data_IF_332270312467
#
_entry.id   IF_332270312467
#
_cell.length_a   1.000
_cell.length_b   1.000
_cell.length_c   1.000
_cell.angle_alpha   90.00
_cell.angle_beta   90.00
_cell.angle_gamma   90.00
#
_symmetry.space_group_name_H-M   'P 1'
#
loop_
_entity.id
_entity.type
_entity.pdbx_description
1 polymer ?
#
# COMPACT_ATOMS: atom_id res chain seq x y z
N UNK A 1 -26.44 22.93 -25.86
CA UNK A 1 -25.68 23.07 -24.96
C UNK A 1 -24.97 21.85 -24.87
N UNK A 2 -23.25 21.21 -25.17
CA UNK A 2 -22.71 19.93 -25.28
C UNK A 2 -22.48 19.67 -24.05
N UNK A 3 -22.59 18.68 -23.25
CA UNK A 3 -22.09 18.23 -22.05
C UNK A 3 -20.81 18.26 -22.18
N UNK A 4 -19.93 18.71 -21.36
CA UNK A 4 -18.76 19.05 -21.74
C UNK A 4 -18.25 17.56 -20.48
N UNK A 5 -18.09 15.98 -21.09
CA UNK A 5 -17.46 15.09 -20.14
C UNK A 5 -16.07 14.98 -20.13
N UNK A 6 -16.45 15.93 -18.95
CA UNK A 6 -15.18 15.87 -18.38
C UNK A 6 -14.39 14.59 -18.20
N UNK A 7 -13.13 14.29 -18.32
CA UNK A 7 -12.81 13.35 -18.37
C UNK A 7 -12.53 13.01 -16.99
N UNK A 8 -12.40 11.97 -16.67
CA UNK A 8 -12.57 11.47 -15.10
C UNK A 8 -10.86 11.49 -14.70
N UNK A 9 -10.19 12.30 -13.58
CA UNK A 9 -8.62 12.45 -13.36
C UNK A 9 -8.10 10.99 -13.22
N UNK A 10 -7.37 11.09 -13.92
CA UNK A 10 -6.54 9.78 -13.91
C UNK A 10 -6.07 8.88 -12.56
N UNK A 11 -5.96 7.60 -12.14
CA UNK A 11 -6.15 6.89 -11.33
C UNK A 11 -4.46 7.76 -11.06
N UNK A 12 -4.39 8.33 -9.14
CA UNK A 12 -3.06 8.42 -8.91
C UNK A 12 -2.59 7.11 -8.88
N UNK A 13 -1.33 7.15 -9.21
CA UNK A 13 -0.22 5.55 -9.50
C UNK A 13 1.03 5.81 -8.74
N UNK A 14 1.46 5.15 -7.81
CA UNK A 14 3.10 5.47 -7.27
C UNK A 14 3.66 3.71 -7.55
N UNK A 15 4.95 3.84 -7.78
CA UNK A 15 6.03 2.70 -7.49
C UNK A 15 6.33 2.64 -6.04
N UNK A 16 6.16 1.25 -5.87
CA UNK A 16 6.29 1.12 -4.09
C UNK A 16 6.83 -0.30 -4.10
N UNK A 17 6.70 -0.60 -3.11
CA UNK A 17 7.99 -2.09 -2.45
C UNK A 17 7.09 -2.76 -1.68
N UNK A 18 7.43 -4.18 -1.70
CA UNK A 18 6.60 -5.22 -1.02
C UNK A 18 8.09 -6.19 -0.26
N UNK A 19 8.36 -6.11 0.51
CA UNK A 19 9.34 -7.23 1.17
C UNK A 19 8.44 -8.63 1.81
N UNK A 20 9.33 -9.93 1.01
CA UNK A 20 8.59 -10.92 1.94
C UNK A 20 9.30 -12.18 1.08
N UNK A 21 9.39 -13.57 1.70
CA UNK A 21 10.00 -14.61 1.59
C UNK A 21 9.74 -14.82 0.14
N UNK A 22 10.93 -15.38 -0.20
CA UNK A 22 10.47 -16.52 -1.98
C UNK A 22 9.83 -16.72 -2.20
N UNK A 23 8.91 -17.93 -1.54
CA UNK A 23 7.90 -18.72 -1.70
C UNK A 23 6.33 -17.75 -1.49
N UNK A 24 6.56 -16.72 -0.99
CA UNK A 24 5.72 -15.47 -1.60
C UNK A 24 5.53 -15.20 -2.59
N UNK A 25 6.47 -14.77 -3.13
CA UNK A 25 7.06 -13.78 -4.15
C UNK A 25 6.20 -14.41 -5.42
N UNK A 26 6.82 -15.58 -5.05
CA UNK A 26 6.44 -16.90 -6.32
C UNK A 26 5.02 -16.69 -6.56
N UNK A 27 4.12 -16.82 -5.38
CA UNK A 27 2.91 -17.08 -5.19
C UNK A 27 2.44 -15.95 -5.51
N UNK A 28 2.81 -14.46 -4.95
CA UNK A 28 2.07 -13.24 -5.83
C UNK A 28 2.21 -13.06 -7.19
N UNK A 29 3.47 -13.61 -7.79
CA UNK A 29 3.69 -13.30 -9.02
C UNK A 29 2.37 -14.67 -9.80
N UNK A 30 2.21 -15.28 -9.05
CA UNK A 30 1.33 -16.21 -9.95
C UNK A 30 -0.06 -15.80 -9.89
N UNK A 31 -0.37 -15.46 -8.49
CA UNK A 31 -1.97 -15.53 -8.15
C UNK A 31 -2.20 -14.24 -7.59
N UNK A 32 -1.60 -12.95 -7.60
CA UNK A 32 -2.03 -11.76 -7.55
C UNK A 32 -1.40 -11.89 -5.30
N UNK A 33 -1.76 -10.86 -5.16
CA UNK A 33 -1.56 -9.98 -3.36
C UNK A 33 -3.13 -10.91 -3.33
N UNK A 34 -2.93 -11.45 -1.71
CA UNK A 34 -4.06 -11.76 -1.05
C UNK A 34 -3.64 -10.91 0.44
N UNK A 35 -4.68 -10.10 1.15
CA UNK A 35 -4.95 -9.09 1.76
C UNK A 35 -4.34 -10.01 3.24
N UNK A 36 -3.63 -9.23 4.07
CA UNK A 36 -3.27 -9.21 5.49
C UNK A 36 -4.97 -9.54 6.11
N UNK A 37 -5.45 -10.62 6.97
CA UNK A 37 -6.68 -10.11 7.87
C UNK A 37 -6.53 -9.09 8.75
N UNK A 38 -4.92 -8.68 9.69
CA UNK A 38 -4.76 -7.76 10.32
C UNK A 38 -3.53 -7.07 10.50
N UNK A 39 -3.51 -6.14 10.91
CA UNK A 39 -2.14 -5.23 11.01
C UNK A 39 -2.53 -3.84 12.00
N UNK A 40 -1.46 -2.76 11.64
CA UNK A 40 -1.27 -1.56 12.53
C UNK A 40 -2.25 -0.90 11.62
N UNK A 41 -2.89 -0.61 10.51
CA UNK A 41 -3.60 -0.59 9.60
C UNK A 41 -5.13 -0.87 9.63
N UNK A 42 -4.91 -2.11 9.85
CA UNK A 42 -6.22 -3.17 9.86
C UNK A 42 -6.18 -3.79 8.53
N UNK A 43 -6.98 -4.63 7.64
CA UNK A 43 -6.97 -5.69 6.78
C UNK A 43 -6.23 -5.02 5.44
N UNK A 44 -5.52 -5.57 4.36
CA UNK A 44 -4.97 -5.09 3.61
C UNK A 44 -3.46 -5.82 3.12
N UNK A 45 -2.83 -5.08 1.98
CA UNK A 45 -1.86 -5.15 1.72
C UNK A 45 -0.89 -4.59 1.81
N UNK A 46 0.11 -4.25 2.23
CA UNK A 46 1.04 -3.68 3.09
C UNK A 46 2.69 -2.91 2.41
N UNK A 47 2.49 -2.21 1.69
CA UNK A 47 3.41 -1.80 0.61
C UNK A 47 4.19 -0.27 1.43
N UNK A 48 5.33 0.07 0.45
CA UNK A 48 6.16 0.96 1.33
C UNK A 48 6.62 2.09 -0.05
N UNK A 49 6.79 3.01 -0.42
CA UNK A 49 7.72 3.72 -1.35
C UNK A 49 9.26 3.87 -0.78
N UNK A 50 9.73 3.43 0.22
CA UNK A 50 11.19 3.55 0.87
C UNK A 50 11.77 1.38 0.50
N UNK A 51 12.44 1.49 -0.08
CA UNK A 51 12.88 0.30 -0.60
C UNK A 51 13.47 -0.41 0.74
N UNK A 52 14.57 0.35 1.57
CA UNK A 52 15.29 -0.49 2.52
C UNK A 52 14.19 -0.71 4.04
N UNK A 53 13.21 -0.05 3.79
CA UNK A 53 11.89 -0.39 4.58
C UNK A 53 11.67 -1.63 4.22
N UNK A 54 11.16 -2.19 3.09
CA UNK A 54 10.76 -3.37 2.25
C UNK A 54 11.59 -4.16 2.50
N UNK A 55 12.50 -4.03 2.56
CA UNK A 55 14.06 -4.98 2.88
C UNK A 55 13.66 -5.79 4.36
N UNK A 56 13.35 -4.80 4.92
CA UNK A 56 13.01 -5.69 6.13
C UNK A 56 12.66 -7.07 6.60
N UNK A 57 11.29 -7.04 5.96
CA UNK A 57 10.30 -7.98 5.94
C UNK A 57 10.77 -9.23 5.28
N UNK A 58 11.53 -9.19 4.27
CA UNK A 58 12.33 -10.67 3.90
C UNK A 58 13.09 -10.36 2.63
N UNK A 59 13.51 -11.07 2.15
CA UNK A 59 14.92 -11.56 1.20
C UNK A 59 14.71 -11.07 -0.06
N UNK A 60 13.21 -11.12 -0.39
CA UNK A 60 12.95 -10.96 -1.82
C UNK A 60 11.91 -9.65 -1.63
N UNK A 61 12.22 -8.60 -2.58
CA UNK A 61 11.67 -7.13 -2.73
C UNK A 61 10.82 -6.98 -4.20
N UNK A 62 9.52 -7.31 -3.97
CA UNK A 62 8.80 -7.11 -5.11
C UNK A 62 8.89 -5.27 -5.33
N UNK A 63 9.10 -4.92 -6.33
CA UNK A 63 8.61 -3.26 -7.17
C UNK A 63 7.02 -3.59 -7.81
N UNK A 64 6.07 -2.66 -7.46
CA UNK A 64 4.87 -2.80 -7.64
C UNK A 64 4.37 -1.03 -7.72
N UNK A 65 3.75 -1.07 -8.95
CA UNK A 65 2.40 0.24 -8.99
C UNK A 65 1.06 -0.21 -8.60
N UNK A 66 1.42 1.09 -7.53
CA UNK A 66 -0.15 0.58 -6.85
C UNK A 66 -0.81 2.08 -7.42
N UNK A 67 -2.54 2.00 -7.83
CA UNK A 67 -3.57 2.89 -7.48
C UNK A 67 -4.15 3.27 -6.41
N UNK A 68 -3.44 4.30 -5.57
CA UNK A 68 -3.86 4.45 -4.26
C UNK A 68 -5.50 4.66 -4.00
N UNK A 69 -5.90 5.01 -5.02
CA UNK A 69 -7.52 5.71 -4.91
C UNK A 69 -7.79 6.95 -3.96
N UNK A 70 -9.12 6.75 -3.39
CA UNK A 70 -8.77 7.64 -1.92
C UNK A 70 -8.16 7.50 -0.84
N UNK A 71 -7.38 8.08 -0.39
CA UNK A 71 -5.98 7.79 0.44
C UNK A 71 -6.59 8.64 1.96
N UNK A 72 -6.20 7.77 3.29
CA UNK A 72 -6.55 8.27 4.16
C UNK A 72 -5.12 8.45 4.92
N UNK A 73 -5.12 9.59 5.75
CA UNK A 73 -3.65 10.18 6.61
C UNK A 73 -4.53 9.49 7.80
N UNK A 74 -3.56 8.72 8.30
CA UNK A 74 -3.05 8.06 9.29
C UNK A 74 -1.92 8.58 10.37
N UNK A 75 -2.05 9.52 10.50
CA UNK A 75 -0.73 10.31 11.34
C UNK A 75 -0.20 10.06 12.99
N UNK A 76 -1.29 9.06 13.43
CA UNK A 76 -0.84 9.31 15.07
C UNK A 76 -1.20 8.06 15.60
N UNK A 77 -0.64 6.88 16.71
CA UNK A 77 -1.74 5.59 17.27
C UNK A 77 -2.65 6.28 17.87
N UNK A 78 -3.72 5.51 18.17
CA UNK A 78 -4.81 5.45 18.37
C UNK A 78 -5.85 6.09 17.06
N UNK A 79 -5.40 6.98 16.07
CA UNK A 79 -6.13 7.46 15.13
C UNK A 79 -7.41 7.06 14.95
N UNK A 80 -8.84 7.84 14.79
CA UNK A 80 -10.14 7.30 15.10
C UNK A 80 -10.58 6.42 13.71
N UNK A 81 -10.10 6.32 12.70
CA UNK A 81 -9.71 5.58 11.75
C UNK A 81 -9.02 4.83 11.16
N UNK A 82 -7.81 4.38 12.44
CA UNK A 82 -6.35 3.50 12.08
C UNK A 82 -6.95 2.26 11.40
N UNK A 83 -7.95 1.41 11.74
CA UNK A 83 -8.31 0.27 11.47
C UNK A 83 -10.04 0.36 10.87
N UNK A 84 -10.35 1.25 10.41
CA UNK A 84 -11.85 1.77 9.91
C UNK A 84 -12.04 2.62 9.15
N UNK A 85 -10.73 2.91 8.01
CA UNK A 85 -10.46 3.88 6.92
C UNK A 85 -11.53 3.31 5.49
N UNK A 86 -11.18 1.56 5.46
CA UNK A 86 -12.06 0.97 4.56
C UNK A 86 -13.67 1.18 4.51
N UNK A 87 -14.25 0.95 5.79
CA UNK A 87 -15.47 1.40 5.88
C UNK A 87 -15.98 2.59 5.34
N UNK A 88 -15.25 3.79 5.63
CA UNK A 88 -15.43 5.23 5.82
C UNK A 88 -15.49 5.42 3.73
N UNK A 89 -15.15 4.15 3.36
CA UNK A 89 -14.63 4.22 1.69
C UNK A 89 -13.55 4.77 0.81
N UNK A 90 -12.56 4.29 1.82
CA UNK A 90 -10.93 4.93 1.58
C UNK A 90 -10.48 3.78 0.98
N UNK A 91 -9.57 3.65 0.03
CA UNK A 91 -9.11 2.58 -0.94
C UNK A 91 -7.41 2.59 0.02
N UNK A 92 -7.10 3.36 0.37
CA UNK A 92 -5.85 3.25 1.14
C UNK A 92 -5.41 3.46 2.59
N UNK A 93 -5.04 3.32 3.46
CA UNK A 93 -4.58 3.55 4.65
C UNK A 93 -2.89 3.90 4.18
N UNK A 94 -2.62 5.63 4.68
CA UNK A 94 -1.29 5.87 5.06
C UNK A 94 -0.91 6.67 5.60
N UNK A 95 0.37 6.24 6.43
CA UNK A 95 1.33 6.91 7.50
C UNK A 95 2.34 7.53 6.87
N UNK A 96 2.47 9.12 7.18
CA UNK A 96 3.14 9.65 6.74
C UNK A 96 5.01 10.03 7.72
N UNK A 97 5.90 10.16 7.20
CA UNK A 97 6.92 9.72 7.60
C UNK A 97 6.85 10.89 8.80
N UNK A 98 7.62 10.38 9.93
CA UNK A 98 7.62 11.05 10.93
C UNK A 98 6.51 11.42 11.85
N UNK A 99 5.59 11.13 11.46
CA UNK A 99 4.48 11.33 12.53
C UNK A 99 4.12 11.03 13.73
N UNK A 100 5.13 9.53 14.04
CA UNK A 100 5.25 8.91 15.53
C UNK A 100 4.06 7.59 15.27
N UNK A 101 4.04 6.99 14.23
CA UNK A 101 3.10 6.36 14.03
C UNK A 101 4.25 4.69 14.48
N UNK A 102 4.67 5.02 14.46
CA UNK A 102 6.04 3.69 14.11
C UNK A 102 7.07 4.48 14.76
N UNK A 103 8.37 3.52 15.68
CA UNK A 103 9.27 4.00 15.96
C UNK A 103 10.59 4.50 15.00
N UNK A 104 10.41 3.60 13.84
CA UNK A 104 11.42 4.17 12.66
C UNK A 104 11.22 5.22 12.11
N UNK A 105 9.89 6.12 12.46
CA UNK A 105 9.29 6.97 11.46
C UNK A 105 9.19 6.95 9.82
N UNK A 106 9.41 5.74 9.77
CA UNK A 106 9.39 5.47 8.14
C UNK A 106 7.62 5.35 7.61
N UNK A 107 7.29 5.99 6.72
CA UNK A 107 6.23 5.74 5.48
C UNK A 107 5.87 4.07 5.66
N UNK A 108 4.22 4.14 5.24
CA UNK A 108 3.92 2.61 4.99
C UNK A 108 2.30 3.08 4.10
N UNK A 109 1.51 2.23 3.30
CA UNK A 109 0.40 2.15 2.92
C UNK A 109 -0.17 1.15 3.11
N UNK A 110 -0.90 0.83 3.18
CA UNK A 110 -2.13 -0.11 3.32
C UNK A 110 -3.24 0.10 2.46
N UNK A 111 -2.81 -0.77 0.92
CA UNK A 111 -3.82 -0.37 0.32
C UNK A 111 -5.46 -1.99 0.40
N UNK A 112 -6.28 -1.47 0.77
CA UNK A 112 -7.52 -2.42 0.81
C UNK A 112 -7.75 -3.56 -0.51
N UNK A 113 -7.41 -3.20 -1.73
CA UNK A 113 -8.22 -4.14 -2.98
C UNK A 113 -6.70 -4.68 -3.53
N UNK A 114 -6.20 -6.04 -3.75
CA UNK A 114 -4.93 -6.33 -4.17
C UNK A 114 -5.23 -5.94 -5.44
N UNK A 115 -6.42 -5.96 -6.04
CA UNK A 115 -6.32 -5.43 -7.85
C UNK A 115 -5.64 -4.04 -8.18
N UNK A 116 -5.89 -3.35 -7.22
CA UNK A 116 -5.30 -2.13 -7.45
C UNK A 116 -3.53 -2.13 -7.41
N UNK A 117 -2.41 -2.95 -7.16
CA UNK A 117 -1.51 -3.41 -7.03
C UNK A 117 -0.97 -4.51 -8.33
N UNK A 118 -0.44 -4.24 -9.39
CA UNK A 118 0.58 -4.89 -10.13
C UNK A 118 1.86 -4.64 -9.53
N UNK A 119 2.58 -5.90 -9.95
CA UNK A 119 3.83 -6.43 -9.95
C UNK A 119 4.70 -6.11 -11.11
N UNK A 120 5.83 -5.05 -10.74
CA UNK A 120 6.25 -5.05 -12.30
C UNK A 120 7.77 -5.69 -12.18
N UNK A 121 8.31 -5.74 -11.18
CA UNK A 121 9.54 -6.86 -10.86
C UNK A 121 9.78 -7.21 -9.89
N UNK A 122 11.08 -7.48 -9.54
CA UNK A 122 12.01 -8.00 -7.79
C UNK A 122 13.20 -6.70 -8.17
N UNK A 123 13.22 -5.65 -7.04
CA UNK A 123 13.82 -5.24 -6.97
C UNK A 123 15.28 -5.32 -6.42
N UNK A 124 16.23 -4.89 -6.72
CA UNK A 124 17.86 -5.24 -6.08
C UNK A 124 17.71 -4.06 -5.67
N UNK A 125 18.29 -4.45 -4.25
CA UNK A 125 18.86 -3.39 -2.96
C UNK A 125 20.32 -2.90 -3.83
#
# INVERSE_FOLDING_TARGET
MARDRSRSPRPEVYTMYHGTSREAAERIEREGFQPSETGMLGPGVYVSRDIEKAMKYGPVVLEVTVEVGRVKRIDRQGHPMQNSWAQAGYDTAWVPPRCGMVPSGKEEDCVLDPERITVVGRARG
#
